data_IF_814781270881
#
_entry.id   IF_814781270881
#
_cell.length_a   1.000
_cell.length_b   1.000
_cell.length_c   1.000
_cell.angle_alpha   90.00
_cell.angle_beta   90.00
_cell.angle_gamma   90.00
#
_symmetry.space_group_name_H-M   'P 1'
#
loop_
_entity.id
_entity.type
_entity.pdbx_description
1 polymer ?
#
# COMPACT_ATOMS: atom_id res chain seq x y z
N UNK A 1 60.60 -62.88 -12.35
CA UNK A 1 59.22 -61.89 -12.43
C UNK A 1 59.56 -60.62 -11.85
N UNK A 2 60.45 -59.59 -12.26
CA UNK A 2 60.16 -58.70 -13.27
C UNK A 2 59.99 -57.44 -12.87
N UNK A 3 60.71 -56.63 -12.56
CA UNK A 3 61.37 -55.38 -13.50
C UNK A 3 60.61 -54.41 -13.62
N UNK A 4 60.46 -53.28 -13.56
CA UNK A 4 60.16 -51.78 -14.31
C UNK A 4 58.52 -51.47 -14.44
N UNK A 5 58.58 -50.04 -13.91
CA UNK A 5 59.01 -48.54 -14.23
C UNK A 5 58.70 -47.76 -13.72
N UNK A 6 58.91 -46.51 -14.74
CA UNK A 6 59.42 -44.99 -14.06
C UNK A 6 58.44 -43.85 -14.50
N UNK A 7 59.03 -42.82 -13.62
CA UNK A 7 58.01 -41.60 -14.03
C UNK A 7 56.67 -40.95 -14.45
N UNK A 8 56.27 -39.91 -13.83
CA UNK A 8 56.11 -39.00 -13.01
C UNK A 8 55.50 -37.82 -12.87
N UNK A 9 55.44 -36.69 -12.35
CA UNK A 9 54.50 -35.50 -12.59
C UNK A 9 53.30 -35.33 -12.91
N UNK A 10 52.25 -35.03 -12.02
CA UNK A 10 50.97 -34.01 -12.58
C UNK A 10 51.08 -32.77 -12.07
N UNK A 11 50.32 -31.93 -13.79
CA UNK A 11 50.68 -31.17 -13.47
C UNK A 11 49.47 -30.40 -13.22
N UNK A 12 49.44 -29.31 -13.09
CA UNK A 12 48.52 -28.08 -12.94
C UNK A 12 46.89 -28.18 -13.63
N UNK A 13 46.26 -28.48 -12.56
CA UNK A 13 44.97 -28.37 -13.28
C UNK A 13 44.81 -26.72 -13.07
N UNK A 14 45.17 -26.38 -13.62
CA UNK A 14 43.95 -24.91 -14.04
C UNK A 14 43.04 -24.60 -14.32
N UNK A 15 42.16 -25.23 -13.24
CA UNK A 15 40.55 -24.72 -13.69
C UNK A 15 40.31 -23.57 -14.25
N UNK A 16 40.22 -23.01 -15.31
CA UNK A 16 39.82 -21.51 -15.79
C UNK A 16 38.25 -21.65 -15.24
N UNK A 17 38.22 -20.70 -14.20
CA UNK A 17 36.88 -20.49 -13.97
C UNK A 17 36.58 -19.72 -15.08
N UNK A 18 36.20 -20.09 -16.06
CA UNK A 18 35.22 -19.34 -17.39
C UNK A 18 33.98 -19.29 -16.75
N UNK A 19 33.69 -18.32 -16.07
CA UNK A 19 32.01 -17.62 -16.20
C UNK A 19 32.56 -16.12 -15.59
N UNK A 20 33.45 -15.26 -16.23
CA UNK A 20 33.59 -14.20 -16.57
C UNK A 20 32.56 -13.53 -17.21
N UNK A 21 30.91 -13.80 -17.31
CA UNK A 21 30.03 -13.07 -17.93
C UNK A 21 30.00 -11.65 -17.86
N UNK A 22 31.06 -10.76 -18.54
CA UNK A 22 30.87 -9.37 -18.58
C UNK A 22 29.60 -8.61 -18.41
N UNK A 23 28.16 -9.26 -18.60
CA UNK A 23 26.92 -9.11 -18.56
C UNK A 23 26.94 -8.54 -17.18
N UNK A 24 27.48 -9.97 -16.57
CA UNK A 24 26.94 -10.22 -14.96
C UNK A 24 27.34 -9.07 -14.44
N UNK A 25 28.65 -8.93 -14.05
CA UNK A 25 29.48 -8.07 -13.43
C UNK A 25 29.00 -6.76 -13.86
N UNK A 26 28.42 -6.24 -14.92
CA UNK A 26 27.92 -5.11 -15.46
C UNK A 26 26.47 -4.78 -14.42
N UNK A 27 25.91 -6.09 -14.25
CA UNK A 27 24.61 -5.94 -13.73
C UNK A 27 24.62 -5.03 -12.21
N UNK A 28 25.91 -5.71 -11.01
CA UNK A 28 25.82 -5.30 -10.18
C UNK A 28 26.25 -4.27 -9.92
N UNK A 29 26.84 -3.47 -10.94
CA UNK A 29 27.94 -1.98 -10.49
C UNK A 29 26.87 -1.09 -11.12
N UNK A 30 25.87 -1.65 -12.21
CA UNK A 30 24.94 -0.85 -12.14
C UNK A 30 23.77 -0.47 -11.42
N UNK A 31 23.27 -1.58 -10.90
CA UNK A 31 22.10 -1.69 -9.36
C UNK A 31 22.76 -0.85 -8.82
N UNK A 32 23.99 -0.78 -8.12
CA UNK A 32 24.35 0.00 -6.74
C UNK A 32 24.53 1.04 -7.54
N UNK A 33 24.91 1.91 -8.99
CA UNK A 33 24.58 2.96 -9.27
C UNK A 33 22.96 3.70 -9.26
N UNK A 34 22.09 2.48 -9.87
CA UNK A 34 20.71 3.09 -9.57
C UNK A 34 20.41 3.24 -7.59
N UNK A 35 20.49 2.07 -6.91
CA UNK A 35 20.80 2.45 -5.74
C UNK A 35 20.97 3.46 -4.91
N UNK A 36 22.11 3.91 -5.49
CA UNK A 36 22.73 5.24 -5.34
C UNK A 36 22.04 6.92 -5.45
N UNK A 37 21.55 6.32 -6.46
CA UNK A 37 20.60 7.12 -7.07
C UNK A 37 19.00 7.42 -6.49
N UNK A 38 18.80 6.41 -6.05
CA UNK A 38 17.16 6.47 -5.78
C UNK A 38 17.57 6.70 -4.16
N UNK A 39 18.84 6.16 -3.59
CA UNK A 39 19.10 7.17 -2.45
C UNK A 39 19.56 8.44 -2.05
N UNK A 40 20.46 8.79 -3.14
CA UNK A 40 20.79 10.66 -3.10
C UNK A 40 19.38 11.43 -3.20
N UNK A 41 18.41 10.80 -3.76
CA UNK A 41 17.27 11.67 -4.24
C UNK A 41 16.82 11.39 -2.88
N UNK A 42 16.59 10.82 -1.73
CA UNK A 42 15.73 10.33 -0.68
C UNK A 42 16.48 11.51 0.65
N UNK A 43 17.85 11.76 0.45
CA UNK A 43 18.39 12.53 1.29
C UNK A 43 18.12 13.57 0.62
N UNK A 44 18.18 13.95 -0.23
CA UNK A 44 17.52 15.37 -0.70
C UNK A 44 16.61 15.83 -0.29
N UNK A 45 15.62 15.10 -0.19
CA UNK A 45 13.89 15.49 0.14
C UNK A 45 14.17 15.54 1.83
N UNK A 46 14.80 14.75 2.54
CA UNK A 46 15.06 15.27 3.67
C UNK A 46 16.08 16.28 3.69
N UNK A 47 16.45 16.73 3.75
CA UNK A 47 17.32 18.40 3.71
C UNK A 47 16.53 19.17 3.05
N UNK A 48 15.45 19.33 1.96
CA UNK A 48 14.68 20.48 1.60
C UNK A 48 13.44 20.46 2.58
N UNK A 49 12.84 19.71 3.79
CA UNK A 49 11.56 19.58 4.59
C UNK A 49 12.53 20.73 5.70
N UNK A 50 13.25 21.30 5.42
CA UNK A 50 13.59 22.76 6.25
C UNK A 50 13.64 24.02 5.76
N UNK A 51 13.05 24.25 4.85
CA UNK A 51 12.31 25.44 4.57
C UNK A 51 11.41 25.48 3.25
N UNK A 52 10.33 25.90 3.96
CA UNK A 52 9.13 26.71 2.77
C UNK A 52 9.99 27.80 1.95
N UNK A 53 10.10 27.71 0.56
CA UNK A 53 9.91 29.09 0.19
C UNK A 53 9.83 28.13 -1.58
N UNK A 54 8.93 28.63 -2.43
CA UNK A 54 9.34 28.65 -4.03
C UNK A 54 10.28 28.89 -4.89
N UNK A 55 10.47 27.86 -5.94
CA UNK A 55 10.84 29.12 -6.78
C UNK A 55 11.12 27.82 -8.22
N UNK A 56 10.64 27.74 -9.30
CA UNK A 56 10.43 27.43 -10.39
C UNK A 56 11.73 27.87 -11.34
N UNK A 57 12.66 26.89 -11.60
CA UNK A 57 13.31 27.06 -12.80
C UNK A 57 14.37 25.81 -13.44
N UNK A 58 14.65 25.73 -14.40
CA UNK A 58 14.38 25.15 -15.39
C UNK A 58 15.04 23.78 -15.98
N UNK A 59 14.08 23.38 -16.87
CA UNK A 59 13.77 23.09 -18.40
C UNK A 59 15.18 21.83 -18.87
N UNK A 60 14.48 20.65 -19.12
CA UNK A 60 14.77 19.82 -19.95
C UNK A 60 13.80 18.69 -20.60
N UNK A 61 13.26 18.59 -21.39
CA UNK A 61 11.90 18.14 -22.15
C UNK A 61 12.65 16.37 -22.27
N UNK A 62 12.22 15.75 -21.32
CA UNK A 62 11.85 14.37 -21.92
C UNK A 62 11.18 14.09 -22.71
N UNK A 63 10.81 13.57 -23.99
CA UNK A 63 9.61 12.82 -24.08
C UNK A 63 9.20 11.69 -24.16
N UNK A 64 8.58 11.03 -23.21
CA UNK A 64 8.10 9.60 -23.06
C UNK A 64 7.26 9.48 -23.62
N UNK A 65 7.01 9.14 -24.98
CA UNK A 65 5.73 8.75 -25.72
C UNK A 65 5.56 7.69 -25.66
N UNK A 66 4.38 7.02 -24.37
CA UNK A 66 3.57 6.08 -23.78
C UNK A 66 2.16 6.22 -24.42
N UNK A 67 2.04 5.70 -26.00
CA UNK A 67 0.94 5.89 -26.24
C UNK A 67 -0.18 5.40 -25.54
N UNK A 68 -1.71 5.63 -25.18
CA UNK A 68 -2.66 5.55 -24.00
C UNK A 68 -3.11 4.39 -24.41
N UNK A 69 -2.86 3.71 -23.89
CA UNK A 69 -3.77 2.32 -24.10
C UNK A 69 -5.24 2.57 -23.27
N UNK A 70 -6.30 2.50 -24.05
CA UNK A 70 -7.29 2.37 -23.51
C UNK A 70 -7.88 1.30 -22.67
N UNK A 71 -7.55 1.44 -21.30
CA UNK A 71 -8.49 0.42 -20.90
C UNK A 71 -9.48 0.55 -20.24
N UNK A 72 -10.56 0.17 -20.68
CA UNK A 72 -11.80 0.05 -20.15
C UNK A 72 -11.55 -0.55 -18.55
N UNK A 73 -11.82 0.74 -17.64
CA UNK A 73 -12.30 0.29 -16.21
C UNK A 73 -13.46 -0.15 -16.18
N UNK A 74 -13.91 -1.77 -16.13
CA UNK A 74 -15.47 -1.82 -15.42
C UNK A 74 -15.56 -1.00 -13.74
N UNK A 75 -16.51 -0.07 -14.55
CA UNK A 75 -16.84 0.75 -13.42
C UNK A 75 -17.71 -0.41 -12.99
N UNK A 76 -17.86 -0.32 -11.47
CA UNK A 76 -19.10 -0.86 -10.75
C UNK A 76 -20.10 0.77 -10.46
N UNK A 77 -20.69 1.07 -10.93
CA UNK A 77 -21.36 1.98 -11.21
C UNK A 77 -22.45 1.40 -10.00
N UNK A 78 -22.83 1.80 -8.76
CA UNK A 78 -23.40 1.67 -7.90
C UNK A 78 -25.00 2.43 -8.85
N UNK A 79 -25.70 1.08 -8.10
CA UNK A 79 -27.59 2.11 -8.95
C UNK A 79 -27.93 2.79 -8.00
N UNK A 80 -28.54 4.31 -8.55
CA UNK A 80 -29.36 4.81 -7.50
C UNK A 80 -29.82 4.24 -6.62
N UNK A 81 -30.58 2.92 -6.89
CA UNK A 81 -31.35 2.52 -6.56
C UNK A 81 -31.01 1.30 -5.55
N UNK A 82 -30.63 1.43 -4.41
CA UNK A 82 -30.55 0.48 -3.35
C UNK A 82 -32.00 0.49 -2.97
N UNK A 83 -32.04 -1.06 -3.44
CA UNK A 83 -33.71 -1.46 -2.94
C UNK A 83 -33.55 -1.09 -1.16
N UNK A 84 -34.11 0.07 -0.74
CA UNK A 84 -34.74 0.22 0.36
C UNK A 84 -35.81 -1.21 0.75
N UNK A 85 -35.53 -2.27 1.11
CA UNK A 85 -35.88 -3.45 1.24
C UNK A 85 -35.92 -3.32 2.95
N UNK A 86 -37.63 -2.42 3.07
CA UNK A 86 -38.58 -2.69 3.97
C UNK A 86 -37.92 -3.70 4.95
N UNK A 87 -37.77 -3.39 6.62
CA UNK A 87 -37.90 -3.96 7.43
C UNK A 87 -37.39 -5.34 7.76
N UNK A 88 -36.29 -5.60 7.56
CA UNK A 88 -35.53 -6.79 8.38
C UNK A 88 -34.84 -6.34 9.56
N UNK A 89 -35.38 -6.92 10.90
CA UNK A 89 -34.48 -6.65 11.69
C UNK A 89 -33.05 -6.81 11.57
N UNK A 90 -31.92 -5.10 11.45
CA UNK A 90 -31.23 -4.82 11.03
C UNK A 90 -30.33 -6.47 11.91
N UNK A 91 -29.84 -7.13 11.54
CA UNK A 91 -28.95 -7.76 12.43
C UNK A 91 -27.77 -7.22 12.33
N UNK A 92 -27.42 -6.54 13.36
CA UNK A 92 -25.40 -6.36 13.73
C UNK A 92 -25.41 -7.76 14.48
N UNK A 93 -24.09 -7.71 14.57
CA UNK A 93 -23.65 -8.27 15.56
C UNK A 93 -22.03 -8.03 15.48
N UNK A 94 -21.38 -9.26 16.10
CA UNK A 94 -19.68 -8.90 17.08
C UNK A 94 -19.02 -9.51 16.16
N UNK A 95 -17.41 -8.81 15.93
CA UNK A 95 -16.64 -9.58 15.55
C UNK A 95 -14.89 -9.62 16.02
N UNK A 96 -14.50 -10.41 16.40
CA UNK A 96 -13.37 -10.83 17.39
C UNK A 96 -12.35 -10.27 16.07
N UNK A 97 -11.83 -8.93 16.35
CA UNK A 97 -10.46 -9.14 16.01
C UNK A 97 -9.38 -8.26 17.13
N UNK A 98 -7.98 -9.56 17.22
CA UNK A 98 -7.35 -9.66 18.56
C UNK A 98 -8.22 -9.25 19.79
N UNK A 99 -8.08 -8.71 20.97
CA UNK A 99 -8.49 -8.37 21.93
C UNK A 99 -9.85 -7.55 22.09
N UNK A 100 -10.04 -7.41 20.64
CA UNK A 100 -11.52 -6.02 20.35
C UNK A 100 -12.85 -6.97 20.19
N UNK A 101 -13.70 -6.68 20.92
CA UNK A 101 -15.18 -6.72 19.75
C UNK A 101 -15.53 -6.14 18.85
N UNK A 102 -15.33 -5.89 17.97
CA UNK A 102 -16.16 -4.83 17.05
C UNK A 102 -17.39 -4.93 16.38
N UNK A 103 -18.44 -4.10 16.65
CA UNK A 103 -19.60 -4.33 15.92
C UNK A 103 -19.65 -3.85 14.64
N UNK A 104 -20.31 -4.91 13.63
CA UNK A 104 -20.25 -4.79 12.40
C UNK A 104 -21.85 -4.75 12.14
N UNK A 105 -22.47 -4.25 11.23
CA UNK A 105 -23.72 -4.29 10.46
C UNK A 105 -23.31 -5.06 8.89
N UNK A 106 -24.91 -5.51 8.37
CA UNK A 106 -24.38 -5.90 7.58
C UNK A 106 -25.69 -5.20 6.24
N UNK A 107 -24.78 -5.40 5.08
CA UNK A 107 -25.46 -4.53 4.27
C UNK A 107 -25.81 -5.50 2.75
N UNK A 108 -26.96 -5.24 2.40
CA UNK A 108 -26.81 -6.29 1.22
C UNK A 108 -27.03 -5.55 -0.04
N UNK A 109 -25.77 -6.13 -0.90
CA UNK A 109 -25.70 -4.97 -2.18
C UNK A 109 -25.69 -5.85 -3.05
N UNK A 110 -26.37 -5.89 -4.29
CA UNK A 110 -26.73 -7.30 -5.34
C UNK A 110 -27.15 -8.54 -5.19
N UNK A 111 -27.91 -8.29 -3.96
CA UNK A 111 -28.18 -9.88 -3.26
C UNK A 111 -27.04 -10.20 -2.46
N UNK A 112 -25.79 -10.03 -2.60
CA UNK A 112 -24.70 -10.82 -1.12
C UNK A 112 -24.62 -9.63 0.19
N UNK A 113 -24.68 -10.65 0.77
CA UNK A 113 -24.42 -9.87 2.13
C UNK A 113 -23.11 -9.23 2.86
N UNK A 114 -22.73 -8.15 2.91
CA UNK A 114 -21.40 -7.77 3.29
C UNK A 114 -21.31 -6.80 4.44
N UNK A 115 -20.42 -6.99 5.46
CA UNK A 115 -20.13 -6.76 6.96
C UNK A 115 -19.35 -5.57 6.71
N UNK A 116 -20.01 -4.29 7.30
CA UNK A 116 -19.59 -3.32 7.46
C UNK A 116 -19.49 -2.50 8.75
N UNK A 117 -18.24 -1.55 9.17
CA UNK A 117 -18.01 -1.48 10.61
C UNK A 117 -17.94 0.02 10.43
N UNK A 118 -18.21 1.01 11.40
CA UNK A 118 -18.09 2.19 11.58
C UNK A 118 -16.96 2.39 11.94
N UNK A 119 -16.39 3.54 10.68
CA UNK A 119 -15.32 4.07 10.86
C UNK A 119 -14.83 5.46 12.07
N UNK A 120 -16.01 5.57 13.13
CA UNK A 120 -15.58 6.17 14.53
C UNK A 120 -15.64 5.15 15.58
N UNK A 121 -16.37 4.15 15.11
CA UNK A 121 -16.20 2.93 16.20
C UNK A 121 -15.27 1.99 16.14
N UNK A 122 -14.43 1.63 14.88
CA UNK A 122 -13.13 1.13 14.70
C UNK A 122 -12.00 2.43 15.21
N UNK A 123 -11.78 3.51 14.82
CA UNK A 123 -11.06 4.58 15.34
C UNK A 123 -10.77 4.42 16.96
N UNK A 124 -12.16 4.29 17.70
CA UNK A 124 -12.38 4.40 18.99
C UNK A 124 -11.56 2.89 19.50
N UNK A 125 -11.96 1.96 19.44
CA UNK A 125 -11.87 0.35 19.84
C UNK A 125 -10.20 0.26 19.36
N UNK A 126 -10.25 -0.12 18.32
CA UNK A 126 -9.51 -1.31 17.26
C UNK A 126 -8.15 -0.19 17.56
N UNK A 127 -8.06 1.30 16.53
CA UNK A 127 -6.77 2.04 15.96
C UNK A 127 -6.56 2.95 17.25
N UNK A 128 -7.05 2.84 18.28
CA UNK A 128 -6.35 3.87 19.43
C UNK A 128 -4.82 4.26 19.64
N UNK A 129 -4.93 3.01 19.39
CA UNK A 129 -3.27 2.90 19.81
C UNK A 129 -2.61 2.88 18.53
N UNK A 130 -2.83 3.30 17.55
CA UNK A 130 -1.78 3.36 16.11
C UNK A 130 -2.01 4.37 15.83
N UNK A 131 -3.19 4.84 15.39
CA UNK A 131 -3.66 6.32 14.59
C UNK A 131 -2.33 7.78 15.38
N UNK A 132 -2.46 7.72 16.63
CA UNK A 132 -1.39 9.16 17.31
C UNK A 132 -0.23 8.64 17.36
N UNK A 133 0.45 7.36 16.96
CA UNK A 133 1.49 7.23 17.12
C UNK A 133 2.00 6.72 15.34
N UNK A 134 1.57 7.13 14.52
CA UNK A 134 2.31 6.52 13.13
C UNK A 134 1.78 7.74 12.42
N UNK A 135 2.49 8.28 11.46
CA UNK A 135 2.30 9.10 11.44
C UNK A 135 1.45 8.85 9.72
N UNK A 136 1.01 10.17 8.91
CA UNK A 136 -0.02 9.72 7.87
C UNK A 136 0.38 9.37 6.42
N UNK A 137 1.44 9.12 6.21
CA UNK A 137 2.01 8.52 5.51
C UNK A 137 2.08 7.36 5.32
N UNK A 138 2.33 6.61 6.25
CA UNK A 138 1.70 5.27 6.50
C UNK A 138 0.07 4.53 6.38
N UNK A 139 -0.88 5.95 5.90
CA UNK A 139 -1.90 5.25 5.98
C UNK A 139 -2.36 5.54 4.60
N UNK A 140 -1.36 6.60 3.51
CA UNK A 140 -1.04 6.49 1.96
C UNK A 140 -0.77 5.13 1.64
N UNK A 141 -0.42 4.12 2.33
CA UNK A 141 0.27 2.73 1.81
C UNK A 141 -1.37 1.67 1.52
N UNK A 142 -2.53 2.26 2.10
CA UNK A 142 -3.42 1.68 1.87
C UNK A 142 -4.53 2.10 1.29
N UNK A 143 -5.67 1.57 0.45
CA UNK A 143 -6.64 2.25 0.16
C UNK A 143 -7.78 1.60 0.69
N UNK A 144 -8.34 1.99 1.96
CA UNK A 144 -9.37 1.32 2.48
C UNK A 144 -10.66 2.37 1.96
N UNK A 145 -11.37 1.72 1.24
CA UNK A 145 -12.85 2.30 1.06
C UNK A 145 -13.69 2.70 1.74
N UNK A 146 -14.23 4.04 1.95
CA UNK A 146 -15.53 4.00 2.98
C UNK A 146 -16.59 4.58 2.13
N UNK A 147 -17.95 4.11 2.96
CA UNK A 147 -19.02 4.60 1.85
C UNK A 147 -20.13 5.27 3.33
N UNK A 148 -20.84 6.11 2.97
CA UNK A 148 -21.81 7.19 3.84
C UNK A 148 -22.53 5.98 4.00
N UNK A 149 -23.05 6.42 5.83
CA UNK A 149 -23.78 5.54 6.09
C UNK A 149 -25.23 6.15 5.60
N UNK A 150 -26.55 5.07 5.70
CA UNK A 150 -28.17 5.44 5.66
C UNK A 150 -28.22 5.88 6.69
N UNK A 151 -29.70 6.84 6.85
CA UNK A 151 -30.91 7.04 8.21
C UNK A 151 -31.00 5.42 9.06
N UNK A 152 -31.21 4.68 8.60
CA UNK A 152 -31.57 3.04 9.16
C UNK A 152 -30.22 2.49 9.50
N UNK A 153 -29.09 2.80 9.10
CA UNK A 153 -27.96 2.58 9.63
C UNK A 153 -27.43 3.02 10.64
N UNK A 154 -27.24 5.00 10.83
CA UNK A 154 -27.32 6.11 11.63
C UNK A 154 -28.68 5.26 12.73
N UNK A 155 -29.41 5.11 12.64
CA UNK A 155 -30.42 4.21 14.08
C UNK A 155 -29.61 3.08 14.95
N UNK A 156 -29.39 1.85 14.08
CA UNK A 156 -28.40 1.24 14.47
C UNK A 156 -27.31 1.54 15.19
N UNK A 157 -26.57 2.22 14.75
CA UNK A 157 -25.13 2.48 15.35
C UNK A 157 -25.36 3.23 16.59
N UNK A 158 -26.01 4.30 16.12
CA UNK A 158 -26.99 4.71 17.55
C UNK A 158 -27.49 3.63 18.80
N UNK A 159 -27.99 2.94 17.95
CA UNK A 159 -28.57 1.88 19.05
C UNK A 159 -27.31 1.09 19.87
N UNK A 160 -26.69 0.80 18.81
CA UNK A 160 -25.21 0.16 20.02
C UNK A 160 -24.41 0.71 20.32
N UNK A 161 -24.36 2.06 20.63
CA UNK A 161 -23.41 2.31 20.73
C UNK A 161 -24.17 3.00 22.31
N UNK A 162 -25.27 3.46 22.26
CA UNK A 162 -26.20 4.04 23.52
C UNK A 162 -26.94 2.70 24.57
N UNK A 163 -26.95 1.78 23.48
CA UNK A 163 -27.41 0.48 24.89
C UNK A 163 -26.56 -0.82 24.88
N UNK A 164 -25.98 -0.96 23.77
CA UNK A 164 -24.57 -1.76 23.90
C UNK A 164 -23.60 -1.62 24.55
N UNK A 165 -23.10 -0.04 23.94
CA UNK A 165 -21.67 0.07 23.98
C UNK A 165 -21.56 1.07 25.73
N UNK A 166 -22.90 1.57 26.12
CA UNK A 166 -22.72 2.79 27.50
C UNK A 166 -22.19 4.17 26.76
N UNK A 167 -22.50 4.45 25.18
CA UNK A 167 -21.81 5.75 24.93
C UNK A 167 -20.18 5.69 25.02
N UNK A 168 -19.66 4.79 24.94
CA UNK A 168 -18.55 4.63 24.74
C UNK A 168 -17.68 5.20 23.11
N UNK A 169 -18.25 4.94 22.11
CA UNK A 169 -17.95 6.07 21.24
C UNK A 169 -18.22 7.09 20.81
N UNK A 170 -18.77 7.81 22.12
CA UNK A 170 -18.73 9.07 21.98
C UNK A 170 -20.80 9.55 22.63
N UNK A 171 -20.72 11.07 22.57
CA UNK A 171 -22.21 11.38 22.67
C UNK A 171 -22.90 11.87 21.60
N UNK A 172 -21.63 12.34 20.24
CA UNK A 172 -22.42 12.46 19.50
C UNK A 172 -23.19 11.46 18.74
N UNK A 173 -24.41 11.56 18.50
CA UNK A 173 -25.09 10.85 17.08
C UNK A 173 -24.44 10.60 15.90
N UNK A 174 -24.40 9.40 15.43
CA UNK A 174 -24.25 8.77 14.20
C UNK A 174 -25.40 9.52 13.16
N UNK A 175 -24.82 10.36 11.86
CA UNK A 175 -25.88 10.85 11.11
C UNK A 175 -25.22 10.28 9.89
N UNK A 176 -26.32 10.10 8.88
CA UNK A 176 -26.48 9.75 7.17
C UNK A 176 -25.99 10.79 6.84
N UNK A 177 -25.19 10.36 5.79
CA UNK A 177 -24.55 11.27 4.65
C UNK A 177 -23.06 12.12 5.22
N UNK A 178 -22.89 12.28 6.68
CA UNK A 178 -21.92 12.59 7.55
C UNK A 178 -20.85 11.55 7.91
N UNK A 179 -20.92 10.58 8.36
CA UNK A 179 -20.25 9.08 8.81
C UNK A 179 -20.24 8.16 8.07
N UNK A 180 -18.93 7.73 8.21
CA UNK A 180 -18.56 6.60 7.63
C UNK A 180 -18.47 4.92 7.83
N UNK A 181 -19.01 4.28 7.38
CA UNK A 181 -18.52 2.90 7.60
C UNK A 181 -17.84 2.61 5.90
N UNK A 182 -17.01 0.94 6.75
CA UNK A 182 -16.12 0.68 5.81
C UNK A 182 -16.43 -1.28 5.98
N UNK A 183 -15.60 -1.67 4.82
CA UNK A 183 -15.43 -3.31 4.85
C UNK A 183 -15.14 -3.99 6.22
N UNK A 184 -15.84 -4.86 6.86
CA UNK A 184 -14.93 -6.07 7.78
C UNK A 184 -13.65 -6.03 7.27
N UNK A 185 -13.91 -6.85 6.41
CA UNK A 185 -12.12 -7.12 5.92
C UNK A 185 -11.49 -6.49 5.35
N UNK A 186 -11.67 -5.51 4.97
CA UNK A 186 -10.54 -4.23 4.98
C UNK A 186 -9.85 -3.67 6.11
N UNK A 187 -11.24 -3.48 7.59
CA UNK A 187 -10.38 -3.56 9.09
C UNK A 187 -9.63 -4.49 9.45
N UNK A 188 -9.73 -5.50 9.21
CA UNK A 188 -9.12 -6.77 9.84
C UNK A 188 -7.79 -6.80 9.50
N UNK A 189 -7.35 -6.55 7.70
CA UNK A 189 -6.13 -6.31 6.69
C UNK A 189 -5.59 -4.90 7.44
N UNK A 190 -6.25 -3.85 7.65
CA UNK A 190 -5.79 -2.52 8.02
C UNK A 190 -5.20 -3.18 9.04
N UNK A 191 -5.89 -3.45 10.20
CA UNK A 191 -5.29 -3.94 12.05
C UNK A 191 -3.90 -4.97 11.51
N UNK A 192 -4.18 -5.87 10.99
CA UNK A 192 -2.51 -6.83 10.47
C UNK A 192 -1.59 -5.98 10.21
N UNK A 193 -1.65 -4.96 9.27
CA UNK A 193 -1.00 -4.14 8.48
C UNK A 193 -0.34 -2.95 9.91
N UNK A 194 -0.88 -2.51 10.18
CA UNK A 194 -0.67 -1.71 11.16
C UNK A 194 0.59 -2.17 12.36
N UNK A 195 -0.24 -3.59 12.54
CA UNK A 195 0.67 -3.83 13.84
C UNK A 195 2.41 -4.59 13.36
N UNK A 196 1.74 -5.24 11.78
CA UNK A 196 3.31 -4.90 11.01
C UNK A 196 4.03 -4.64 11.08
N UNK A 197 3.51 -2.87 10.91
CA UNK A 197 4.36 -1.45 10.87
C UNK A 197 4.80 -0.90 11.55
N UNK A 198 4.09 -1.55 13.25
CA UNK A 198 4.66 -0.79 14.48
C UNK A 198 5.94 -2.00 15.06
N UNK A 199 5.69 -3.48 14.83
CA UNK A 199 6.61 -3.92 15.12
C UNK A 199 7.50 -4.01 14.13
N UNK A 200 7.79 -3.51 12.79
CA UNK A 200 8.81 -3.31 12.19
C UNK A 200 9.62 -2.22 12.33
N UNK A 201 9.32 -1.27 12.96
CA UNK A 201 9.53 0.01 13.06
C UNK A 201 9.75 0.22 14.73
N UNK A 202 9.42 -0.36 15.48
CA UNK A 202 9.59 -0.47 16.99
C UNK A 202 11.16 -1.63 17.41
N UNK A 203 10.99 -2.80 16.63
CA UNK A 203 12.08 -3.66 17.02
C UNK A 203 13.17 -3.85 16.25
N UNK A 204 13.91 -3.44 16.65
CA UNK A 204 15.16 -4.51 16.01
C UNK A 204 15.15 -6.09 15.61
N UNK A 205 14.22 -6.49 14.82
CA UNK A 205 13.95 -7.92 14.90
C UNK A 205 15.26 -8.69 14.09
N UNK A 206 15.63 -9.57 14.11
CA UNK A 206 16.24 -10.72 13.39
C UNK A 206 15.30 -10.54 12.02
N UNK A 207 15.68 -10.07 10.46
CA UNK A 207 15.35 -10.36 9.83
C UNK A 207 15.02 -11.84 9.46
N UNK A 208 13.89 -11.69 8.96
CA UNK A 208 13.44 -13.23 8.03
C UNK A 208 12.87 -13.25 6.88
N UNK A 209 13.34 -14.07 6.04
CA UNK A 209 12.45 -13.94 4.45
C UNK A 209 10.94 -14.57 4.55
N UNK A 210 10.42 -15.24 5.72
CA UNK A 210 9.16 -15.54 6.15
C UNK A 210 8.13 -14.56 6.52
N UNK A 211 8.87 -12.92 6.58
CA UNK A 211 8.02 -11.88 6.95
C UNK A 211 7.08 -11.30 5.79
N UNK A 212 5.94 -11.17 5.67
CA UNK A 212 5.02 -10.39 5.02
C UNK A 212 5.80 -9.11 3.86
N UNK A 213 6.70 -8.53 4.43
CA UNK A 213 7.84 -7.44 3.81
C UNK A 213 8.73 -7.41 4.63
N UNK A 214 10.35 -6.89 4.07
CA UNK A 214 11.66 -6.37 4.79
C UNK A 214 12.30 -5.86 3.46
N UNK A 215 13.48 -6.22 3.44
CA UNK A 215 14.43 -5.52 2.86
C UNK A 215 15.35 -6.71 2.17
N UNK A 216 15.98 -7.32 0.88
CA UNK A 216 16.82 -7.61 0.66
C UNK A 216 18.37 -6.77 0.29
N UNK A 217 19.32 -7.15 0.82
CA UNK A 217 20.43 -7.30 0.93
C UNK A 217 21.33 -7.79 -0.34
N UNK A 218 21.34 -7.40 -1.38
CA UNK A 218 22.36 -8.21 -2.39
C UNK A 218 23.48 -7.97 -2.55
N UNK A 219 24.64 -8.44 -2.24
CA UNK A 219 26.20 -8.39 -2.04
C UNK A 219 26.40 -7.74 -1.08
N UNK A 220 25.66 -6.92 0.00
CA UNK A 220 25.77 -5.98 1.09
C UNK A 220 25.71 -4.63 0.51
N UNK A 221 25.73 -3.89 -0.95
CA UNK A 221 26.07 -2.86 -1.63
C UNK A 221 24.49 -2.54 -1.71
N UNK A 222 23.65 -3.18 -2.29
CA UNK A 222 22.52 -2.80 -2.64
C UNK A 222 21.37 -3.23 -1.59
N UNK A 223 20.36 -2.26 -1.48
CA UNK A 223 19.11 -3.12 -0.32
C UNK A 223 17.83 -2.66 -1.45
N UNK A 224 17.06 -3.76 -1.77
CA UNK A 224 15.80 -3.47 -2.27
C UNK A 224 14.56 -4.14 -1.21
N UNK A 225 13.67 -3.74 -1.21
CA UNK A 225 12.29 -3.60 -0.37
C UNK A 225 11.72 -4.75 -1.15
N UNK A 226 10.79 -5.84 -0.56
CA UNK A 226 10.24 -6.85 -1.07
C UNK A 226 8.58 -7.14 -0.38
N UNK A 227 7.85 -7.94 -0.79
CA UNK A 227 6.52 -8.40 -0.23
C UNK A 227 6.29 -9.85 -0.73
N UNK A 228 5.67 -9.89 0.05
CA UNK A 228 5.63 -11.97 0.25
C UNK A 228 4.09 -11.74 0.16
N UNK A 229 3.68 -12.73 -1.57
CA UNK A 229 2.52 -12.76 -1.75
C UNK A 229 2.58 -14.48 -2.29
N UNK A 230 1.72 -15.43 -2.06
CA UNK A 230 1.70 -16.37 -2.26
C UNK A 230 2.92 -17.48 -1.89
N UNK A 231 3.87 -16.97 -0.93
CA UNK A 231 4.85 -18.01 -0.31
C UNK A 231 5.84 -17.28 -1.07
N UNK A 232 6.01 -16.45 -2.25
CA UNK A 232 7.31 -15.96 -3.17
C UNK A 232 7.28 -14.82 -2.94
N UNK A 233 8.74 -14.42 -2.84
CA UNK A 233 8.78 -12.91 -2.10
C UNK A 233 9.23 -12.07 -3.84
N UNK A 234 8.39 -10.81 -3.70
CA UNK A 234 8.87 -10.02 -5.29
C UNK A 234 9.49 -8.51 -4.69
N UNK A 235 10.15 -8.62 -5.54
CA UNK A 235 10.90 -7.12 -5.37
C UNK A 235 10.06 -6.15 -6.74
N UNK A 236 10.54 -4.91 -6.07
CA UNK A 236 9.67 -4.19 -7.66
C UNK A 236 10.84 -3.92 -8.66
N UNK A 237 10.09 -3.97 -10.05
CA UNK A 237 11.08 -4.07 -11.11
C UNK A 237 11.94 -2.58 -11.53
N UNK A 238 11.67 -1.69 -10.48
CA UNK A 238 12.21 -0.37 -11.32
C UNK A 238 13.57 -0.33 -10.50
N UNK A 239 13.76 -1.20 -9.70
CA UNK A 239 15.10 -1.25 -9.25
C UNK A 239 16.01 -1.65 -10.04
N UNK A 240 15.45 -2.73 -11.27
CA UNK A 240 16.55 -3.47 -11.76
C UNK A 240 15.88 -2.74 -13.47
N UNK A 241 15.33 -1.57 -13.62
CA UNK A 241 14.90 -1.00 -14.90
C UNK A 241 16.11 -0.24 -15.49
N UNK A 242 16.56 -0.65 -16.94
CA UNK A 242 18.02 -0.54 -17.21
C UNK A 242 19.24 -1.83 -17.36
N UNK A 243 19.01 -2.78 -16.53
CA UNK A 243 19.86 -3.84 -16.53
C UNK A 243 19.37 -5.26 -16.76
N UNK A 244 18.41 -4.99 -17.27
CA UNK A 244 17.06 -6.62 -17.66
C UNK A 244 16.01 -6.17 -18.92
N UNK A 245 16.23 -6.28 -20.10
CA UNK A 245 15.75 -5.47 -21.24
C UNK A 245 14.55 -7.23 -21.11
N UNK A 246 14.66 -8.31 -20.77
CA UNK A 246 13.95 -9.52 -20.40
C UNK A 246 13.48 -9.53 -19.37
N UNK A 247 13.05 -9.08 -18.40
CA UNK A 247 12.88 -8.94 -16.76
C UNK A 247 11.78 -8.41 -17.22
N UNK A 248 10.63 -7.56 -18.25
CA UNK A 248 9.64 -7.11 -18.24
C UNK A 248 8.62 -8.22 -18.57
N UNK A 249 9.22 -9.57 -19.00
CA UNK A 249 8.33 -10.46 -19.66
C UNK A 249 8.20 -11.42 -18.34
N UNK A 250 8.54 -11.53 -16.95
CA UNK A 250 8.45 -12.05 -16.10
C UNK A 250 7.90 -11.49 -14.79
N UNK A 251 7.47 -10.16 -15.54
CA UNK A 251 6.82 -8.98 -14.31
C UNK A 251 5.18 -9.64 -14.32
N UNK A 252 4.92 -9.55 -12.86
CA UNK A 252 3.51 -9.41 -12.19
C UNK A 252 3.04 -8.46 -11.89
N UNK A 253 1.82 -7.65 -11.88
CA UNK A 253 0.96 -6.44 -10.69
C UNK A 253 0.90 -7.17 -9.23
N UNK A 254 1.74 -5.79 -8.80
CA UNK A 254 1.08 -6.16 -7.13
C UNK A 254 0.36 -5.01 -6.74
N UNK A 255 -0.76 -5.80 -6.01
CA UNK A 255 -1.94 -4.81 -5.84
C UNK A 255 -2.35 -4.86 -4.23
N UNK A 256 -3.63 -3.88 -3.91
CA UNK A 256 -3.96 -4.36 -2.96
C UNK A 256 -3.28 -4.52 -1.61
N UNK A 257 -3.74 -5.55 -0.52
CA UNK A 257 -2.48 -5.54 0.84
C UNK A 257 -1.36 -5.72 0.43
N UNK A 258 -1.31 -6.66 -0.75
CA UNK A 258 0.65 -6.97 -0.80
C UNK A 258 1.00 -6.08 -1.09
N UNK A 259 0.73 -4.78 -1.80
CA UNK A 259 1.29 -3.78 -2.50
C UNK A 259 1.06 -2.57 -1.05
N UNK A 260 0.46 -2.85 -0.40
CA UNK A 260 0.57 -1.90 0.76
C UNK A 260 1.47 -2.20 1.91
N UNK A 261 2.39 -3.53 1.84
CA UNK A 261 3.73 -3.75 2.40
C UNK A 261 4.75 -3.24 1.74
N UNK A 262 5.04 -3.66 0.56
CA UNK A 262 5.49 -3.06 -0.26
C UNK A 262 6.28 -1.45 -0.08
N UNK A 263 4.48 -0.74 -0.40
CA UNK A 263 4.90 0.71 -0.14
C UNK A 263 5.56 1.00 0.92
N UNK A 264 5.37 0.59 1.99
CA UNK A 264 5.20 0.39 3.63
C UNK A 264 6.77 0.85 3.19
N UNK A 265 7.71 -0.41 2.65
CA UNK A 265 9.04 -1.07 3.25
C UNK A 265 9.55 0.37 2.02
N UNK A 266 9.22 0.74 0.88
CA UNK A 266 9.47 1.68 0.08
C UNK A 266 9.67 3.41 1.05
N UNK A 267 8.21 3.53 1.64
CA UNK A 267 8.28 4.47 2.64
C UNK A 267 9.53 4.65 3.46
N UNK A 268 9.96 3.50 4.17
CA UNK A 268 10.50 3.02 5.29
C UNK A 268 11.94 3.50 4.66
N UNK A 269 12.27 3.36 3.28
CA UNK A 269 13.65 3.41 2.12
C UNK A 269 13.83 4.59 2.21
N UNK A 270 12.85 5.48 2.02
CA UNK A 270 12.93 6.83 1.64
C UNK A 270 12.63 6.79 0.11
N UNK A 271 11.76 6.29 -0.79
CA UNK A 271 11.86 5.93 -2.35
C UNK A 271 11.00 6.84 -2.47
N UNK A 272 11.18 7.84 -3.85
CA UNK A 272 9.98 8.71 -4.19
C UNK A 272 8.92 8.05 -4.70
N UNK A 273 7.64 9.09 -3.80
CA UNK A 273 6.62 8.66 -4.07
C UNK A 273 5.90 7.99 -5.12
N UNK A 274 6.67 8.48 -6.28
CA UNK A 274 6.60 8.77 -7.91
C UNK A 274 6.45 7.71 -8.51
N UNK A 275 7.47 6.50 -7.64
CA UNK A 275 7.86 5.09 -8.70
C UNK A 275 6.56 4.14 -8.00
N UNK A 276 6.30 5.09 -7.13
CA UNK A 276 5.33 3.45 -6.16
C UNK A 276 3.51 3.91 -5.66
N UNK A 277 3.50 5.27 -5.93
CA UNK A 277 1.78 6.09 -5.90
C UNK A 277 1.03 5.47 -6.54
N UNK A 278 1.23 4.49 -7.72
CA UNK A 278 0.07 4.01 -8.29
C UNK A 278 -0.69 2.86 -7.21
N UNK A 279 -1.97 2.68 -7.59
CA UNK A 279 -2.79 1.72 -7.36
C UNK A 279 -2.30 -0.07 -7.70
N UNK A 280 -1.12 0.05 -8.62
CA UNK A 280 -0.59 -1.14 -8.97
C UNK A 280 1.16 -0.73 -8.90
N UNK A 281 2.41 -2.31 -8.65
CA UNK A 281 3.60 -1.71 -8.85
C UNK A 281 3.59 -3.23 -9.44
N UNK A 282 4.82 -2.91 -10.88
CA UNK A 282 5.32 -4.02 -11.42
C UNK A 282 6.32 -4.52 -10.91
N UNK A 283 6.47 -6.21 -10.24
CA UNK A 283 7.35 -6.50 -9.34
C UNK A 283 7.90 -7.80 -10.58
N UNK A 284 9.09 -8.44 -9.57
CA UNK A 284 9.50 -9.65 -10.69
C UNK A 284 9.70 -10.84 -9.16
N UNK A 285 9.84 -12.02 -9.51
CA UNK A 285 10.01 -13.00 -7.96
C UNK A 285 11.81 -12.76 -8.25
N UNK A 286 12.30 -12.89 -6.67
CA UNK A 286 13.22 -13.25 -6.08
C UNK A 286 14.56 -14.36 -6.67
N UNK A 287 13.52 -15.33 -7.39
CA UNK A 287 14.08 -16.60 -7.79
C UNK A 287 14.76 -15.95 -9.09
N UNK A 288 13.69 -15.55 -9.96
CA UNK A 288 13.74 -15.05 -11.16
C UNK A 288 14.81 -14.36 -11.17
N UNK A 289 15.10 -12.92 -9.98
CA UNK A 289 15.92 -12.17 -10.57
C UNK A 289 17.27 -12.53 -10.24
N UNK A 290 17.92 -13.55 -9.15
CA UNK A 290 18.79 -14.45 -8.95
C UNK A 290 19.41 -15.28 -10.01
N UNK A 291 18.53 -15.62 -11.22
CA UNK A 291 19.49 -16.60 -12.68
C UNK A 291 20.19 -15.17 -13.30
N UNK A 292 19.65 -14.06 -13.02
CA UNK A 292 20.39 -12.93 -13.89
C UNK A 292 21.60 -12.66 -12.88
N UNK A 293 22.29 -13.06 -11.42
CA UNK A 293 23.12 -12.17 -10.93
C UNK A 293 24.17 -13.45 -10.82
N UNK A 294 25.63 -13.29 -10.70
CA UNK A 294 26.66 -14.96 -10.32
C UNK A 294 26.22 -15.29 -9.48
N UNK A 295 26.28 -17.07 -9.48
CA UNK A 295 26.03 -17.86 -8.51
C UNK A 295 26.30 -17.39 -7.45
N UNK A 296 27.88 -17.10 -6.91
CA UNK A 296 28.03 -16.99 -5.59
C UNK A 296 27.88 -15.00 -4.85
N UNK A 297 26.71 -14.33 -5.79
CA UNK A 297 25.82 -13.62 -5.56
C UNK A 297 25.30 -13.81 -4.12
N UNK A 298 25.16 -12.93 -2.74
CA UNK A 298 24.51 -13.46 -1.57
C UNK A 298 23.38 -12.49 -1.41
N UNK A 299 22.40 -12.74 -1.24
CA UNK A 299 21.09 -12.38 -1.10
C UNK A 299 20.64 -12.44 0.29
N UNK A 300 20.40 -11.72 0.75
CA UNK A 300 20.77 -11.89 2.81
C UNK A 300 19.48 -10.56 3.43
N UNK A 301 18.27 -11.62 4.22
CA UNK A 301 17.08 -10.64 4.74
C UNK A 301 17.76 -9.67 5.71
N UNK A 302 17.48 -8.49 5.16
CA UNK A 302 17.97 -6.64 5.66
C UNK A 302 16.82 -6.22 6.56
N UNK A 303 17.08 -5.93 7.35
CA UNK A 303 16.15 -4.61 8.51
C UNK A 303 17.19 -3.20 8.55
N UNK A 304 17.17 -2.25 7.78
CA UNK A 304 17.70 -0.98 8.22
C UNK A 304 18.25 -1.05 9.80
N UNK A 305 18.98 -0.69 10.83
CA UNK A 305 19.13 -0.78 11.93
C UNK A 305 19.08 0.84 12.58
N UNK A 306 19.27 1.60 11.66
CA UNK A 306 19.36 3.05 12.00
C UNK A 306 17.97 3.85 11.57
N UNK A 307 16.82 3.19 11.76
CA UNK A 307 15.99 3.77 11.49
C UNK A 307 14.95 5.14 12.30
N UNK A 308 15.98 5.33 13.41
CA UNK A 308 16.31 6.43 14.24
C UNK A 308 15.51 7.95 13.82
N UNK A 309 15.84 8.23 12.55
CA UNK A 309 14.90 9.29 11.62
C UNK A 309 13.92 8.84 10.21
N UNK A 310 13.22 7.65 10.78
CA UNK A 310 12.29 7.11 9.87
C UNK A 310 11.10 8.37 10.76
N UNK A 311 10.88 9.47 10.33
CA UNK A 311 9.39 10.45 10.11
C UNK A 311 7.71 9.40 10.61
N UNK A 312 8.26 8.30 10.04
CA UNK A 312 6.84 7.35 10.33
C UNK A 312 6.59 6.95 11.57
N UNK A 313 7.24 7.57 12.45
CA UNK A 313 6.73 7.57 13.77
C UNK A 313 6.18 8.67 15.05
N UNK A 314 5.14 9.02 14.77
CA UNK A 314 4.69 10.40 15.89
C UNK A 314 5.62 10.47 17.07
N UNK A 315 6.69 10.70 17.41
CA UNK A 315 7.06 11.55 19.08
C UNK A 315 6.00 12.20 19.82
N UNK A 316 5.59 11.13 21.24
CA UNK A 316 4.91 11.31 22.18
C UNK A 316 4.71 12.72 22.55
N UNK A 317 5.50 14.01 22.10
CA UNK A 317 5.87 15.51 22.68
C UNK A 317 5.47 16.06 21.44
N UNK A 318 5.05 15.41 20.21
CA UNK A 318 4.15 16.42 19.43
C UNK A 318 3.16 16.72 19.52
N UNK A 319 2.67 17.80 19.10
CA UNK A 319 1.22 18.33 18.23
C UNK A 319 0.58 17.87 17.34
N UNK A 320 0.96 17.21 16.33
CA UNK A 320 0.41 16.89 15.86
C UNK A 320 -0.58 15.61 15.76
N UNK A 321 -1.71 15.34 15.51
CA UNK A 321 -2.77 14.58 15.69
C UNK A 321 -3.37 14.55 14.34
N UNK A 322 -3.77 13.06 13.86
CA UNK A 322 -3.98 12.56 12.96
C UNK A 322 -5.37 12.95 12.42
N UNK A 323 -5.77 13.70 11.38
CA UNK A 323 -7.47 14.11 11.80
C UNK A 323 -7.98 12.40 11.81
N UNK A 324 -9.47 12.81 12.08
CA UNK A 324 -10.41 11.63 11.92
C UNK A 324 -10.51 11.10 10.42
N UNK A 325 -10.57 9.70 9.79
CA UNK A 325 -10.92 9.25 8.53
C UNK A 325 -9.34 9.22 8.13
N UNK A 326 -8.02 10.09 8.41
CA UNK A 326 -7.24 9.73 8.03
C UNK A 326 -6.48 8.24 6.89
N UNK A 327 -6.99 7.04 7.47
CA UNK A 327 -7.14 5.76 7.19
C UNK A 327 -8.20 5.40 5.65
N UNK A 328 -8.70 6.32 5.54
CA UNK A 328 -10.05 5.90 4.20
C UNK A 328 -10.06 6.91 3.30
N UNK A 329 -10.07 6.44 2.00
CA UNK A 329 -10.67 7.24 1.28
C UNK A 329 -12.12 7.50 0.92
N UNK A 330 -12.48 8.93 1.02
CA UNK A 330 -14.25 9.31 0.97
C UNK A 330 -14.80 8.77 -0.13
N UNK A 331 -16.05 8.21 -0.44
CA UNK A 331 -16.45 8.09 -1.31
C UNK A 331 -16.59 9.00 -2.49
N UNK A 332 -16.54 8.24 -3.41
CA UNK A 332 -16.79 9.24 -4.92
C UNK A 332 -18.06 9.94 -4.53
N UNK A 333 -18.33 10.94 -4.92
CA UNK A 333 -19.49 11.76 -4.74
C UNK A 333 -19.84 11.48 -6.60
N UNK A 334 -20.95 10.98 -6.61
CA UNK A 334 -21.65 10.88 -8.11
C UNK A 334 -21.93 12.06 -8.32
N UNK A 335 -21.56 12.76 -9.20
CA UNK A 335 -22.14 13.71 -9.47
C UNK A 335 -23.54 13.83 -9.57
N UNK A 336 -24.97 14.93 -9.18
CA UNK A 336 -25.66 15.18 -9.83
C UNK A 336 -26.68 14.90 -10.54
N UNK A 337 -27.14 14.28 -11.35
CA UNK A 337 -28.34 14.33 -12.26
C UNK A 337 -28.34 15.08 -12.65
N UNK A 338 -27.87 15.92 -13.42
CA UNK A 338 -28.71 17.47 -14.46
C UNK A 338 -29.87 17.29 -14.03
N UNK A 339 -30.83 17.81 -13.48
CA UNK A 339 -32.24 18.10 -13.58
C UNK A 339 -32.84 18.54 -14.77
N UNK A 340 -32.80 17.91 -15.62
CA UNK A 340 -33.99 18.18 -16.93
C UNK A 340 -35.30 18.48 -16.48
N UNK A 341 -36.03 19.20 -15.90
CA UNK A 341 -36.61 20.47 -15.54
C UNK A 341 -36.81 21.05 -17.06
N UNK A 342 -37.45 20.40 -18.20
CA UNK A 342 -38.13 21.57 -19.09
C UNK A 342 -38.73 22.30 -18.73
N UNK A 343 -38.32 23.73 -18.34
CA UNK A 343 -39.30 25.08 -17.98
C UNK A 343 -40.19 25.25 -19.22
N UNK A 344 -41.40 24.70 -19.53
CA UNK A 344 -42.57 25.52 -20.44
C UNK A 344 -43.37 26.88 -19.98
N UNK A 345 -42.78 27.37 -20.81
CA UNK A 345 -43.36 28.99 -20.79
C UNK A 345 -44.72 29.14 -20.65
N UNK A 346 -44.73 29.97 -19.40
CA UNK A 346 -46.17 30.26 -19.41
C UNK A 346 -46.39 31.43 -20.34
N UNK A 347 -47.51 31.40 -21.12
CA UNK A 347 -47.79 31.91 -22.07
C UNK A 347 -49.09 33.11 -21.36
N UNK A 348 -48.47 34.51 -21.89
CA UNK A 348 -49.09 35.81 -21.83
C UNK A 348 -50.75 35.84 -22.51
N UNK A 349 -51.27 36.45 -21.97
CA UNK A 349 -52.69 36.48 -22.36
C UNK A 349 -52.56 37.71 -23.16
N UNK A 350 -53.10 38.12 -24.53
CA UNK A 350 -53.28 39.23 -25.17
C UNK A 350 -54.11 39.86 -24.40
N UNK A 351 -54.59 41.35 -24.38
CA UNK A 351 -55.41 42.12 -24.17
C UNK A 351 -55.42 42.96 -25.03
N UNK A 352 -56.61 43.58 -25.26
CA UNK A 352 -57.33 44.48 -25.98
C UNK A 352 -58.25 44.33 -27.25
N UNK A 353 -59.18 45.07 -27.58
CA UNK A 353 -59.60 46.56 -26.95
C UNK A 353 -60.76 46.39 -26.60
#
# INVERSE_FOLDING_TARGET
MEDINSVPANEAISVRNECDNPEINAMALRMKENYQNIASAAVTQLSTSLADVHINRVGRKVTSTIAPVSQKNKQENLPKDCEDIKRINSVFSWKAIARYHVPYIIRVINGEELKFVSVRMTETQLLSNYIPYLHADIFTCTSVRSHFITDSEAQILNEINIRHCDGFYGKDKFYAGKDYIVRLEDVHELYTFLEICVKKLQCNNTPSLSEKCGFISINSESVVPYSLKDGHIYVPLFYFEGETENLGHSAVKLENWDLAYLKFCCRVQGVRNELYTSDSCAVTSLDDIKNYFPPDTQFRPYWPANLIDAQLLINRKSTHVNPSGVWIRAPLEVPAPESTIPHSLTASAPVMP
#
